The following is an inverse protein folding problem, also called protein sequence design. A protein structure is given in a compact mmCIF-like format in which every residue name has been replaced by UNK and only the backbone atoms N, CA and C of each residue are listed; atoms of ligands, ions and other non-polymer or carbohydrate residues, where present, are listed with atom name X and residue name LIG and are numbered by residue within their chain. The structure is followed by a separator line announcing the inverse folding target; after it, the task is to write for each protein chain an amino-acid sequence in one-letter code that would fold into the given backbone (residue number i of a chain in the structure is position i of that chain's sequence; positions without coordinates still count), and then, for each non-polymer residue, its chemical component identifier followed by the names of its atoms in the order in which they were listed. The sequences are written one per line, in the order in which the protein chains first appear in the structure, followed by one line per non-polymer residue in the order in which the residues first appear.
data_IF_040657820454
#
_entry.id   IF_040657820454
#
_cell.length_a   1.000
_cell.length_b   1.000
_cell.length_c   1.000
_cell.angle_alpha   90.00
_cell.angle_beta   90.00
_cell.angle_gamma   90.00
#
_symmetry.space_group_name_H-M   'P 1'
#
loop_
_entity.id
_entity.type
_entity.pdbx_description
1 polymer ?
#
# COMPACT_ATOMS: atom_id res chain seq x y z
N UNK A 1 -10.85 10.66 18.38
CA UNK A 1 -10.27 11.93 18.38
C UNK A 1 -8.96 11.79 17.62
N UNK A 2 -9.38 12.61 16.46
CA UNK A 2 -8.67 12.35 14.81
C UNK A 2 -7.47 12.96 15.74
N UNK A 3 -6.05 12.16 14.98
CA UNK A 3 -5.19 13.10 15.25
C UNK A 3 -3.97 13.55 14.37
N UNK A 4 -3.93 15.11 13.92
CA UNK A 4 -2.87 14.97 12.73
C UNK A 4 -1.70 15.29 13.10
N UNK A 5 -1.00 14.58 12.20
CA UNK A 5 1.05 15.15 12.45
C UNK A 5 1.71 14.34 11.39
N UNK A 6 3.14 14.89 11.05
CA UNK A 6 3.70 14.48 10.53
C UNK A 6 4.34 13.03 10.53
N UNK A 7 4.10 11.92 9.48
CA UNK A 7 4.64 10.88 9.53
C UNK A 7 5.59 10.64 9.84
N UNK A 8 6.68 11.26 9.81
CA UNK A 8 8.02 11.08 10.31
C UNK A 8 8.21 11.67 12.05
N UNK A 9 7.19 12.22 12.55
CA UNK A 9 7.54 12.24 13.68
C UNK A 9 6.30 12.56 14.75
N UNK A 10 4.88 12.10 14.08
CA UNK A 10 4.36 11.52 14.95
C UNK A 10 4.24 10.18 16.12
N UNK A 11 4.04 10.68 16.94
CA UNK A 11 3.73 9.89 18.57
C UNK A 11 2.77 9.21 18.06
N UNK A 12 3.02 7.82 17.60
CA UNK A 12 1.98 6.47 17.72
C UNK A 12 1.97 5.47 18.66
N UNK A 13 1.05 5.32 19.62
CA UNK A 13 0.64 4.41 20.79
C UNK A 13 1.41 3.17 19.79
N UNK A 14 2.39 2.18 20.96
CA UNK A 14 2.70 0.85 20.72
C UNK A 14 1.56 0.44 21.11
N UNK A 15 1.42 -0.96 20.11
CA UNK A 15 0.82 -1.84 20.29
C UNK A 15 -0.50 -1.52 20.24
N UNK A 16 -1.65 -0.88 19.76
CA UNK A 16 -2.71 -0.34 19.74
C UNK A 16 -3.78 -0.69 18.99
N UNK A 17 -3.21 -0.21 17.34
CA UNK A 17 -3.92 -0.84 16.18
C UNK A 17 -4.07 -2.26 16.00
N UNK A 18 -5.53 -2.36 15.71
CA UNK A 18 -5.74 -4.56 14.89
C UNK A 18 -5.45 -4.24 13.28
N UNK A 19 -5.70 -3.15 12.85
CA UNK A 19 -5.13 -2.98 11.42
C UNK A 19 -5.12 -1.55 11.13
N UNK A 20 -3.65 -1.53 10.35
CA UNK A 20 -3.09 -0.07 9.47
C UNK A 20 -3.31 -0.61 8.05
N UNK A 21 -3.90 0.61 7.36
CA UNK A 21 -4.45 0.67 6.12
C UNK A 21 -3.33 1.88 5.34
N UNK A 22 -2.44 1.37 4.83
CA UNK A 22 -1.73 2.39 3.74
C UNK A 22 -2.34 2.82 2.33
N UNK A 23 -2.41 3.98 1.53
CA UNK A 23 -2.90 3.70 0.81
C UNK A 23 -2.21 4.89 -0.17
N UNK A 24 -1.62 4.62 -1.15
CA UNK A 24 -0.79 5.90 -2.23
C UNK A 24 -0.17 6.80 -1.46
N UNK A 25 0.69 5.86 -1.22
CA UNK A 25 1.77 7.12 0.03
C UNK A 25 3.04 6.60 -0.16
N UNK A 26 3.40 5.49 0.41
CA UNK A 26 4.90 5.28 0.18
C UNK A 26 5.54 5.56 -1.51
N UNK A 27 5.24 5.78 -2.41
CA UNK A 27 5.91 5.98 -3.67
C UNK A 27 6.51 7.97 -3.28
N UNK A 28 5.96 8.60 -2.55
CA UNK A 28 6.19 10.05 -2.23
C UNK A 28 7.02 10.19 -1.43
N UNK A 29 7.33 8.61 -1.16
CA UNK A 29 8.55 8.95 0.61
C UNK A 29 9.75 9.25 -0.14
N UNK A 30 10.98 10.35 0.25
CA UNK A 30 11.89 10.26 -0.67
C UNK A 30 13.16 9.50 -0.65
N UNK A 31 13.45 8.26 -0.04
CA UNK A 31 13.87 7.43 -0.12
C UNK A 31 13.91 6.11 0.23
N UNK A 32 14.40 4.82 0.15
CA UNK A 32 13.79 3.86 0.22
C UNK A 32 14.14 3.27 2.00
N UNK A 33 14.89 4.33 2.51
CA UNK A 33 14.98 4.17 3.90
C UNK A 33 14.02 4.80 4.61
N UNK A 34 13.51 5.78 4.19
CA UNK A 34 12.26 6.39 4.39
C UNK A 34 10.84 5.49 4.99
N UNK A 35 11.23 4.47 3.46
CA UNK A 35 10.04 3.61 3.62
C UNK A 35 10.20 2.39 4.57
N UNK A 36 11.33 2.13 5.00
CA UNK A 36 11.86 1.28 6.05
C UNK A 36 11.41 1.89 7.37
N UNK A 37 11.66 3.19 7.73
CA UNK A 37 12.20 3.91 8.98
C UNK A 37 10.31 3.95 9.10
N UNK A 38 9.29 4.28 8.29
CA UNK A 38 7.87 4.66 8.31
C UNK A 38 7.09 2.72 8.31
N UNK A 39 7.55 1.90 8.09
CA UNK A 39 7.22 0.64 7.95
C UNK A 39 7.30 -0.14 9.50
N UNK A 40 8.64 0.44 10.11
CA UNK A 40 9.20 0.16 11.31
C UNK A 40 8.47 0.79 12.80
N UNK A 41 7.58 2.16 12.38
CA UNK A 41 6.72 3.00 13.27
C UNK A 41 5.23 1.81 13.07
N UNK A 42 4.65 1.81 11.79
CA UNK A 42 3.68 1.02 11.48
C UNK A 42 3.40 -0.23 12.49
N UNK A 43 4.72 -1.15 12.34
CA UNK A 43 4.37 -2.32 12.89
C UNK A 43 4.97 -2.02 14.87
N UNK A 44 5.86 -0.87 14.68
CA UNK A 44 5.48 -1.05 16.49
C UNK A 44 4.16 -0.15 17.12
N UNK A 45 3.58 0.50 16.28
CA UNK A 45 1.85 0.81 16.59
C UNK A 45 1.45 -0.32 16.63
N UNK A 46 1.26 -1.45 15.45
CA UNK A 46 0.53 -2.86 15.41
C UNK A 46 0.50 -3.70 16.42
N UNK A 47 -0.53 -4.16 17.30
CA UNK A 47 -0.84 -5.30 18.41
C UNK A 47 -0.15 -6.14 17.17
N UNK A 48 0.44 -7.43 18.20
CA UNK A 48 1.09 -8.42 17.67
C UNK A 48 0.05 -9.36 17.39
N UNK A 49 0.00 -9.98 16.03
CA UNK A 49 -0.50 -11.28 15.01
C UNK A 49 -1.76 -10.18 14.16
N UNK A 50 -1.31 -8.95 14.40
CA UNK A 50 -2.19 -7.76 13.24
C UNK A 50 -1.97 -7.31 12.23
N UNK A 51 -2.65 -6.76 11.36
CA UNK A 51 -2.42 -6.70 10.03
C UNK A 51 -2.35 -5.50 9.86
N UNK A 52 -1.51 -4.95 8.45
CA UNK A 52 -1.09 -4.30 7.79
C UNK A 52 -1.33 -4.48 6.49
N UNK A 53 -2.35 -3.44 5.98
CA UNK A 53 -3.04 -3.47 4.65
C UNK A 53 -2.13 -2.02 3.56
N UNK A 54 -1.41 -2.83 2.52
CA UNK A 54 -0.77 -1.57 2.00
C UNK A 54 -1.26 -1.62 0.10
N UNK A 55 -1.73 -0.55 -0.17
CA UNK A 55 -2.49 -0.51 -1.50
C UNK A 55 -1.26 0.61 -2.30
N UNK A 56 -1.06 0.31 -3.41
CA UNK A 56 -0.20 1.70 -4.14
C UNK A 56 -0.30 1.58 -5.43
N UNK A 57 0.74 2.15 -6.12
CA UNK A 57 0.75 2.35 -7.85
C UNK A 57 2.38 0.98 -7.69
N UNK A 58 2.13 -0.40 -8.87
CA UNK A 58 3.06 -1.10 -8.89
C UNK A 58 3.62 -0.10 -10.16
N UNK A 59 4.88 0.00 -10.17
CA UNK A 59 5.46 0.36 -10.97
C UNK A 59 5.81 -0.64 -12.65
N UNK A 60 5.82 -2.04 -12.08
CA UNK A 60 5.56 -2.82 -13.05
C UNK A 60 5.05 -2.81 -13.97
N UNK A 61 3.75 -2.45 -13.97
CA UNK A 61 2.29 -2.44 -14.50
C UNK A 61 1.93 -1.22 -15.05
N UNK A 62 2.55 0.26 -14.03
CA UNK A 62 2.11 1.57 -14.15
C UNK A 62 3.29 2.21 -14.96
N UNK A 63 4.26 1.45 -15.71
CA UNK A 63 5.54 2.28 -15.82
C UNK A 63 5.36 3.34 -16.64
N UNK A 64 4.45 3.24 -17.41
CA UNK A 64 4.45 4.62 -18.53
C UNK A 64 3.63 5.71 -18.20
N UNK A 65 2.75 5.51 -17.02
CA UNK A 65 1.40 6.49 -16.47
C UNK A 65 2.59 7.05 -15.44
N UNK A 66 3.25 6.67 -14.57
CA UNK A 66 3.84 6.81 -13.29
C UNK A 66 4.43 7.86 -13.20
N UNK A 67 5.37 8.35 -13.96
CA UNK A 67 6.15 10.07 -13.39
C UNK A 67 4.78 11.37 -14.32
N UNK A 68 3.85 10.55 -15.07
CA UNK A 68 2.59 11.41 -14.82
C UNK A 68 2.36 12.65 -13.51
N UNK A 69 3.00 11.83 -12.41
CA UNK A 69 2.16 12.34 -10.91
C UNK A 69 3.85 13.13 -10.81
N UNK A 70 4.09 14.32 -10.41
CA UNK A 70 5.12 15.01 -10.15
C UNK A 70 5.42 14.24 -8.41
N UNK A 71 4.55 13.54 -7.82
CA UNK A 71 4.95 13.98 -6.43
C UNK A 71 5.58 12.09 -6.23
N UNK A 72 5.92 11.19 -7.63
CA UNK A 72 6.02 10.10 -7.70
C UNK A 72 7.74 10.03 -7.93
N UNK A 73 8.28 9.53 -6.42
CA UNK A 73 9.91 10.02 -6.53
C UNK A 73 10.01 8.24 -6.53
N UNK A 74 9.82 7.21 -5.82
CA UNK A 74 10.39 6.23 -5.79
C UNK A 74 9.71 4.95 -6.91
N UNK A 75 10.09 4.24 -7.39
CA UNK A 75 9.44 3.51 -8.66
C UNK A 75 9.21 2.05 -7.91
N UNK A 76 8.33 2.26 -6.49
CA UNK A 76 7.81 0.81 -5.94
C UNK A 76 6.96 0.13 -6.79
N UNK A 77 7.12 -1.42 -6.22
CA UNK A 77 6.48 -2.67 -6.87
C UNK A 77 5.85 -3.27 -5.85
N UNK A 78 5.22 -4.69 -6.07
CA UNK A 78 4.63 -5.43 -5.27
C UNK A 78 5.87 -6.16 -4.68
N UNK A 79 7.06 -6.81 -5.51
CA UNK A 79 8.17 -7.03 -4.92
C UNK A 79 8.95 -6.65 -3.92
N UNK A 80 9.10 -5.00 -4.24
CA UNK A 80 10.17 -4.30 -3.75
C UNK A 80 9.06 -4.27 -1.98
N UNK A 81 8.05 -3.55 -2.38
CA UNK A 81 7.57 -3.64 -1.09
C UNK A 81 7.39 -4.93 -0.14
N UNK A 82 7.32 -6.60 -0.65
CA UNK A 82 7.71 -7.40 0.14
C UNK A 82 8.72 -7.33 1.04
N UNK A 83 10.12 -7.02 -0.18
CA UNK A 83 11.51 -6.92 0.15
C UNK A 83 11.40 -6.02 1.59
N UNK A 84 10.85 -4.82 1.50
CA UNK A 84 10.82 -3.96 2.84
C UNK A 84 10.10 -4.68 4.00
N UNK A 85 8.82 -5.10 3.94
CA UNK A 85 8.07 -5.70 4.61
C UNK A 85 8.82 -6.69 5.73
N UNK A 86 9.79 -8.03 4.74
CA UNK A 86 10.51 -8.50 5.41
C UNK A 86 11.57 -7.71 5.92
N UNK A 87 12.00 -6.71 5.83
CA UNK A 87 12.61 -5.67 6.60
C UNK A 87 12.82 -5.35 7.53
N UNK A 88 11.66 -5.26 8.08
CA UNK A 88 11.03 -5.22 9.13
C UNK A 88 10.06 -6.13 9.98
N UNK A 89 10.65 -7.42 9.60
CA UNK A 89 10.11 -8.58 10.06
C UNK A 89 8.59 -8.95 9.98
N UNK A 90 7.89 -8.12 9.08
CA UNK A 90 6.45 -8.37 8.63
C UNK A 90 6.55 -9.59 7.51
N UNK A 91 5.37 -10.39 7.56
CA UNK A 91 5.53 -11.79 6.85
C UNK A 91 3.95 -11.58 6.25
N UNK A 92 4.70 -11.30 4.86
CA UNK A 92 3.14 -11.34 3.79
C UNK A 92 2.74 -12.60 3.70
N UNK A 93 0.91 -12.30 4.00
CA UNK A 93 0.13 -13.28 3.76
C UNK A 93 -0.83 -13.20 2.35
N UNK A 94 -0.60 -12.11 1.42
CA UNK A 94 -1.27 -12.16 0.33
C UNK A 94 -0.36 -11.03 -0.63
N UNK A 95 -0.33 -11.48 -1.26
CA UNK A 95 0.17 -10.20 -2.45
C UNK A 95 -0.74 -10.41 -3.99
N UNK A 96 -1.70 -9.23 -4.25
CA UNK A 96 -2.42 -8.94 -5.21
C UNK A 96 -1.65 -8.19 -6.33
N UNK A 97 -0.51 -8.31 -7.24
CA UNK A 97 0.10 -7.48 -7.84
C UNK A 97 -0.55 -6.37 -8.78
N UNK A 98 -1.97 -6.89 -9.26
CA UNK A 98 -2.70 -6.27 -9.70
C UNK A 98 -4.24 -6.41 -9.42
N UNK A 99 -4.33 -5.07 -8.91
CA UNK A 99 -5.66 -4.76 -8.34
C UNK A 99 -6.76 -3.63 -8.83
N UNK A 100 -6.27 -2.35 -8.65
CA UNK A 100 -7.04 -1.20 -9.11
C UNK A 100 -6.22 -0.73 -10.05
N UNK A 101 -7.17 -0.29 -11.09
CA UNK A 101 -6.39 1.42 -12.12
C UNK A 101 -5.67 1.53 -11.63
N UNK A 102 -4.75 2.43 -11.76
CA UNK A 102 -4.01 3.99 -11.44
C UNK A 102 -4.61 4.73 -10.77
N UNK A 103 -5.34 5.25 -11.49
CA UNK A 103 -6.34 6.11 -11.26
C UNK A 103 -7.91 5.80 -12.46
N UNK A 104 -8.68 6.57 -11.63
CA UNK A 104 -10.31 6.59 -12.62
C UNK A 104 -10.48 7.85 -13.11
N UNK A 105 -8.99 7.85 -13.92
CA UNK A 105 -8.99 9.50 -14.73
C UNK A 105 -10.46 9.45 -15.49
N UNK A 106 -11.30 8.29 -15.62
CA UNK A 106 -12.64 8.62 -16.85
C UNK A 106 -13.89 9.11 -15.47
N UNK A 107 -15.04 9.67 -15.72
CA UNK A 107 -16.51 9.60 -14.99
C UNK A 107 -17.54 8.52 -15.40
N UNK A 108 -16.28 7.61 -16.46
CA UNK A 108 -17.64 6.65 -16.64
C UNK A 108 -17.03 5.30 -16.28
N UNK A 109 -16.31 5.24 -15.09
CA UNK A 109 -16.16 3.88 -14.56
C UNK A 109 -16.60 4.07 -12.75
N UNK A 110 -17.76 5.03 -12.83
CA UNK A 110 -17.73 5.73 -11.81
C UNK A 110 -19.09 5.19 -10.98
N UNK A 111 -19.23 4.48 -11.84
CA UNK A 111 -21.03 3.75 -11.72
C UNK A 111 -21.29 2.69 -10.89
N UNK A 112 -21.68 2.26 -9.48
CA UNK A 112 -21.78 2.01 -8.35
C UNK A 112 -21.59 0.67 -9.00
N UNK A 113 -22.38 0.04 -10.02
CA UNK A 113 -22.32 -1.46 -10.59
C UNK A 113 -21.44 -2.34 -11.14
N UNK A 114 -20.74 -1.02 -11.75
CA UNK A 114 -19.18 -1.32 -12.40
C UNK A 114 -18.00 -1.35 -11.59
N UNK A 115 -18.24 -0.48 -10.61
CA UNK A 115 -17.42 -0.75 -9.33
C UNK A 115 -17.19 -2.17 -8.49
N UNK A 116 -18.79 -2.81 -8.28
CA UNK A 116 -19.33 -3.67 -7.45
C UNK A 116 -18.80 -4.75 -8.86
N UNK A 117 -19.10 -4.56 -10.06
CA UNK A 117 -18.82 -5.85 -10.74
C UNK A 117 -17.28 -5.70 -10.91
N UNK A 118 -16.25 -4.73 -10.80
CA UNK A 118 -14.56 -5.07 -11.01
C UNK A 118 -14.06 -5.76 -9.70
N UNK A 119 -15.03 -5.42 -8.46
CA UNK A 119 -14.56 -5.92 -7.49
C UNK A 119 -14.75 -7.24 -7.19
N UNK A 120 -15.57 -7.39 -7.81
CA UNK A 120 -16.18 -8.87 -7.78
C UNK A 120 -15.74 -10.37 -8.33
N UNK A 121 -15.06 -9.50 -9.81
CA UNK A 121 -14.52 -10.52 -10.78
C UNK A 121 -12.97 -10.23 -11.27
N UNK A 122 -12.03 -11.13 -10.20
CA UNK A 122 -10.75 -11.02 -10.40
C UNK A 122 -9.89 -11.05 -11.39
N UNK A 123 -10.71 -11.50 -12.78
CA UNK A 123 -10.14 -11.30 -13.79
C UNK A 123 -10.02 -9.79 -14.28
N UNK A 124 -11.05 -9.25 -14.15
CA UNK A 124 -10.38 -7.75 -14.13
C UNK A 124 -9.45 -7.02 -13.62
N UNK A 125 -8.77 -7.91 -12.61
CA UNK A 125 -7.55 -7.30 -12.07
C UNK A 125 -6.81 -7.71 -13.20
N UNK A 126 -6.54 -8.59 -13.09
CA UNK A 126 -5.57 -9.14 -14.23
C UNK A 126 -5.41 -8.01 -15.50
N UNK A 127 -6.55 -7.71 -16.16
CA UNK A 127 -6.36 -6.34 -17.50
C UNK A 127 -6.46 -5.11 -17.42
N UNK A 128 -7.13 -4.76 -16.50
CA UNK A 128 -7.03 -3.39 -15.52
C UNK A 128 -6.25 -2.73 -14.34
N UNK A 129 -6.08 -3.87 -13.42
CA UNK A 129 -5.03 -3.54 -12.46
C UNK A 129 -3.23 -2.82 -12.74
N UNK A 130 -3.63 -1.80 -11.91
CA UNK A 130 -1.89 -1.50 -12.47
C UNK A 130 -1.75 -0.98 -10.36
N UNK A 131 -2.40 -0.99 -10.10
CA UNK A 131 -1.62 -0.92 -8.32
C UNK A 131 -1.84 -2.69 -7.76
N UNK A 132 -0.83 -2.63 -7.10
CA UNK A 132 -1.10 -3.62 -6.18
C UNK A 132 -1.73 -3.23 -4.56
N UNK A 133 -1.97 -4.44 -3.97
CA UNK A 133 -2.55 -4.73 -2.33
C UNK A 133 -2.23 -6.40 -2.02
N UNK A 134 -1.08 -5.54 -0.81
CA UNK A 134 -0.42 -6.75 -0.06
C UNK A 134 -1.31 -6.18 1.37
N UNK A 135 -1.05 -7.44 2.15
CA UNK A 135 -1.80 -7.53 3.31
C UNK A 135 -0.64 -8.63 4.18
N UNK A 136 0.68 -7.72 5.11
CA UNK A 136 1.10 -8.39 5.88
C UNK A 136 0.97 -8.66 7.45
N UNK A 137 1.49 -9.34 8.34
CA UNK A 137 1.14 -9.89 9.51
C UNK A 137 2.58 -9.66 10.52
N UNK A 138 2.53 -9.01 11.21
CA UNK A 138 3.07 -8.44 12.62
C UNK A 138 3.76 -10.03 13.28
N UNK A 139 4.71 -10.33 12.52
CA UNK A 139 5.13 -12.11 13.19
C UNK A 139 5.54 -11.10 14.80
N UNK A 140 5.27 -12.62 15.43
CA UNK A 140 5.36 -12.58 17.28
C UNK A 140 6.85 -12.78 17.27
N UNK A 141 8.12 -11.89 17.66
CA UNK A 141 9.23 -12.50 17.72
C UNK A 141 9.45 -11.37 19.25
#
# INVERSE_FOLDING_TARGET
MTRFGDIAVVDLPKEHFDLIFVSNFLEHLPTPDHVYRYLMQLRQALKPTRKLAIMGPNFRFSANEYYDFADHLLPLSDRTIEEHLAAVDMKCERIIPRFLPLAFRSQRLSHPLLVKLYLAVPLFWRIFGKQFFIVATKTNN
#
